data_IF_981544795428
#
_entry.id   IF_981544795428
#
_cell.length_a   1.000
_cell.length_b   1.000
_cell.length_c   1.000
_cell.angle_alpha   90.00
_cell.angle_beta   90.00
_cell.angle_gamma   90.00
#
_symmetry.space_group_name_H-M   'P 1'
#
loop_
_entity.id
_entity.type
_entity.pdbx_description
1 polymer ?
#
# COMPACT_ATOMS: atom_id res chain seq x y z
N UNK A 1 -7.57 -3.55 -16.64
CA UNK A 1 -6.92 -3.22 -14.86
C UNK A 1 -8.05 -2.47 -14.30
N UNK A 2 -8.90 -1.49 -15.03
CA UNK A 2 -9.94 -0.84 -13.71
C UNK A 2 -10.80 -1.62 -12.98
N UNK A 3 -11.72 -2.53 -13.69
CA UNK A 3 -11.99 -3.36 -13.07
C UNK A 3 -11.33 -4.63 -11.73
N UNK A 4 -10.09 -5.07 -11.84
CA UNK A 4 -9.30 -5.95 -11.08
C UNK A 4 -8.88 -4.35 -9.78
N UNK A 5 -8.72 -3.77 -10.23
CA UNK A 5 -8.40 -2.38 -9.03
C UNK A 5 -10.05 -2.00 -8.36
N UNK A 6 -10.61 -2.06 -8.87
CA UNK A 6 -11.96 -2.24 -8.08
C UNK A 6 -12.41 -3.32 -7.29
N UNK A 7 -12.47 -4.42 -7.87
CA UNK A 7 -12.47 -5.97 -7.32
C UNK A 7 -11.50 -6.01 -6.20
N UNK A 8 -10.46 -5.70 -6.33
CA UNK A 8 -9.03 -5.59 -5.45
C UNK A 8 -9.49 -5.13 -4.30
N UNK A 9 -9.71 -3.56 -4.41
CA UNK A 9 -10.22 -2.59 -3.05
C UNK A 9 -10.94 -2.83 -2.25
N UNK A 10 -12.27 -3.22 -2.99
CA UNK A 10 -13.77 -3.44 -2.42
C UNK A 10 -13.14 -4.64 -1.83
N UNK A 11 -12.72 -5.72 -1.97
CA UNK A 11 -12.59 -6.99 -1.26
C UNK A 11 -12.03 -6.64 -0.03
N UNK A 12 -10.78 -6.11 0.27
CA UNK A 12 -10.26 -5.90 0.98
C UNK A 12 -10.76 -5.23 2.13
N UNK A 13 -11.25 -3.84 1.48
CA UNK A 13 -12.00 -2.73 2.48
C UNK A 13 -13.56 -3.29 3.03
N UNK A 14 -14.06 -4.67 2.88
CA UNK A 14 -15.37 -5.03 2.87
C UNK A 14 -15.16 -5.95 3.40
N UNK A 15 -14.22 -7.18 3.70
CA UNK A 15 -14.14 -8.36 4.37
C UNK A 15 -13.19 -8.58 5.38
N UNK A 16 -12.28 -7.16 5.89
CA UNK A 16 -11.18 -6.94 6.82
C UNK A 16 -11.52 -6.04 7.42
N UNK A 17 -11.64 -6.45 8.99
CA UNK A 17 -11.65 -5.44 9.72
C UNK A 17 -10.41 -4.39 9.64
N UNK A 18 -10.14 -3.09 10.23
CA UNK A 18 -9.15 -2.64 10.35
C UNK A 18 -9.23 -2.40 12.43
N UNK A 19 -7.74 -2.49 12.51
CA UNK A 19 -7.28 -3.23 13.86
C UNK A 19 -5.71 -2.77 13.86
N UNK A 20 -5.55 -1.47 14.58
CA UNK A 20 -4.06 -1.52 15.10
C UNK A 20 -3.15 -2.75 15.75
N UNK A 21 -2.07 -2.45 14.88
CA UNK A 21 -0.94 -3.47 15.57
C UNK A 21 -0.71 -3.93 16.88
N UNK A 22 -0.63 -3.07 17.73
CA UNK A 22 -0.90 -3.09 18.87
C UNK A 22 -1.79 -4.03 19.74
N UNK A 23 -2.47 -4.01 19.24
CA UNK A 23 -4.05 -4.78 19.60
C UNK A 23 -4.06 -6.22 19.29
N UNK A 24 -3.85 -6.19 17.57
CA UNK A 24 -3.64 -7.78 16.89
C UNK A 24 -2.27 -8.21 16.89
N UNK A 25 -1.16 -7.76 16.76
CA UNK A 25 0.00 -8.57 17.25
C UNK A 25 0.70 -7.77 18.67
N UNK A 26 0.46 -7.33 18.85
CA UNK A 26 1.15 -7.07 20.33
C UNK A 26 2.31 -6.00 20.29
N UNK A 27 2.36 -5.28 18.88
CA UNK A 27 3.93 -4.30 18.52
C UNK A 27 3.19 -3.51 18.11
N UNK A 28 4.27 -2.02 17.89
CA UNK A 28 3.52 -1.09 17.38
C UNK A 28 3.52 -0.58 15.96
N UNK A 29 4.05 -1.47 15.50
CA UNK A 29 4.30 -1.54 13.60
C UNK A 29 5.10 -3.21 13.12
N UNK A 30 3.77 -3.61 12.59
CA UNK A 30 4.37 -5.18 12.07
C UNK A 30 3.16 -5.36 10.46
N UNK A 31 4.32 -4.99 9.77
CA UNK A 31 3.69 -5.41 8.16
C UNK A 31 2.94 -6.88 7.89
N UNK A 32 2.17 -6.93 8.46
CA UNK A 32 1.60 -8.80 7.75
C UNK A 32 2.13 -8.95 6.30
N UNK A 33 2.69 -9.84 6.15
CA UNK A 33 2.19 -10.68 4.70
C UNK A 33 0.61 -10.66 4.43
N UNK A 34 0.51 -10.93 3.23
CA UNK A 34 -1.13 -10.89 2.59
C UNK A 34 -1.77 -12.54 2.85
N UNK A 35 -1.18 -13.67 3.40
CA UNK A 35 -1.11 -14.55 3.88
C UNK A 35 -2.24 -14.20 5.59
N UNK A 36 -0.96 -13.81 6.39
CA UNK A 36 -1.11 -13.10 7.80
C UNK A 36 -2.57 -12.09 7.99
N UNK A 37 -2.83 -11.41 7.19
CA UNK A 37 -3.64 -10.51 7.43
C UNK A 37 -5.18 -10.93 6.96
N UNK A 38 -5.05 -12.10 5.55
CA UNK A 38 -6.33 -12.68 5.01
C UNK A 38 -6.58 -13.84 7.02
N UNK A 39 -5.35 -14.37 7.17
CA UNK A 39 -5.57 -15.31 7.86
C UNK A 39 -6.45 -14.99 9.48
N UNK A 40 -5.69 -13.46 10.27
CA UNK A 40 -6.48 -13.27 11.17
C UNK A 40 -7.52 -12.56 10.94
N UNK A 41 -7.81 -12.19 9.73
CA UNK A 41 -9.14 -11.32 9.04
C UNK A 41 -8.82 -9.72 9.45
N UNK A 42 -8.20 -9.42 10.10
CA UNK A 42 -7.88 -7.72 10.54
C UNK A 42 -6.54 -7.53 10.10
N UNK A 43 -6.48 -6.00 10.48
CA UNK A 43 -4.91 -5.26 10.36
C UNK A 43 -4.95 -3.89 10.18
N UNK A 44 -4.14 -3.19 9.91
CA UNK A 44 -3.79 -2.05 9.58
C UNK A 44 -3.46 -1.06 8.10
N UNK A 45 -3.13 0.03 8.16
CA UNK A 45 -3.08 0.44 6.95
C UNK A 45 -2.38 0.66 5.79
N UNK A 46 -1.47 -0.10 6.18
CA UNK A 46 -0.20 -1.12 5.23
C UNK A 46 -0.35 -2.25 4.56
N UNK A 47 -1.04 -3.13 5.76
CA UNK A 47 -1.52 -4.52 5.64
C UNK A 47 -2.77 -4.76 4.53
N UNK A 48 -3.55 -3.68 4.54
CA UNK A 48 -4.51 -3.18 3.12
C UNK A 48 -3.72 -3.46 2.19
N UNK A 49 -3.07 -2.19 1.75
CA UNK A 49 -2.12 -1.39 0.77
C UNK A 49 -0.98 -2.58 0.21
N UNK A 50 -0.57 -3.59 1.17
CA UNK A 50 0.68 -4.39 0.83
C UNK A 50 -0.20 -5.35 0.28
N UNK A 51 -1.27 -6.32 0.70
CA UNK A 51 -2.27 -7.36 0.56
C UNK A 51 -3.09 -6.92 -1.15
N UNK A 52 -4.05 -5.41 -1.04
CA UNK A 52 -3.88 -5.07 -2.95
C UNK A 52 -2.70 -5.36 -3.61
N UNK A 53 -1.66 -4.61 -3.03
CA UNK A 53 -0.60 -4.79 -3.73
C UNK A 53 0.26 -5.99 -4.66
N UNK A 54 0.27 -6.92 -3.87
CA UNK A 54 0.22 -8.23 -3.78
C UNK A 54 -0.84 -8.87 -5.00
N UNK A 55 -2.40 -8.90 -4.73
CA UNK A 55 -3.17 -9.69 -4.94
C UNK A 55 -3.21 -8.86 -6.47
N UNK A 56 -2.88 -7.48 -6.78
CA UNK A 56 -3.18 -7.24 -8.20
C UNK A 56 -1.89 -7.23 -9.01
N UNK A 57 -0.74 -7.82 -8.20
CA UNK A 57 0.41 -8.16 -9.23
C UNK A 57 0.30 -9.43 -9.38
N UNK A 58 -0.01 -10.26 -8.77
CA UNK A 58 -0.97 -11.86 -9.00
C UNK A 58 -1.62 -11.88 -10.08
N UNK A 59 -2.81 -11.08 -10.29
CA UNK A 59 -3.89 -10.80 -11.21
C UNK A 59 -3.07 -10.09 -12.56
N UNK A 60 -2.04 -10.08 -12.57
CA UNK A 60 -1.32 -9.79 -14.06
C UNK A 60 -0.83 -7.95 -13.82
N UNK A 61 -1.51 -7.13 -12.92
CA UNK A 61 -0.99 -5.64 -12.76
C UNK A 61 0.14 -5.76 -12.71
N UNK A 62 0.93 -5.09 -14.02
CA UNK A 62 2.79 -4.69 -13.61
C UNK A 62 2.65 -3.84 -12.68
N UNK A 63 4.05 -4.42 -12.09
CA UNK A 63 4.54 -3.87 -10.88
C UNK A 63 4.90 -1.98 -10.84
N UNK A 64 5.49 -2.01 -12.21
CA UNK A 64 6.20 -0.41 -12.62
C UNK A 64 4.61 0.29 -12.46
N UNK A 65 3.39 -0.15 -12.50
CA UNK A 65 2.55 1.00 -12.10
C UNK A 65 2.12 1.24 -11.19
N UNK A 66 2.36 0.19 -10.09
CA UNK A 66 1.78 0.14 -8.64
C UNK A 66 2.96 0.48 -7.62
N UNK A 67 2.75 1.31 -6.74
CA UNK A 67 3.44 2.26 -5.91
C UNK A 67 2.45 1.72 -4.20
N UNK A 68 3.15 1.14 -3.59
CA UNK A 68 2.93 1.36 -1.86
C UNK A 68 3.14 2.46 -1.06
N UNK A 69 2.41 3.57 -0.88
CA UNK A 69 3.17 4.74 -0.63
C UNK A 69 2.65 5.46 0.71
N UNK A 70 3.22 5.56 1.49
CA UNK A 70 3.29 6.52 2.76
C UNK A 70 2.88 8.13 2.44
N UNK A 71 1.79 8.31 3.38
CA UNK A 71 1.32 9.70 3.32
C UNK A 71 1.11 10.25 4.65
N UNK A 72 1.02 11.03 5.10
CA UNK A 72 0.43 12.18 5.82
C UNK A 72 -1.20 12.33 5.74
N UNK A 73 -1.74 11.93 6.47
CA UNK A 73 -3.15 12.26 6.37
C UNK A 73 -3.82 13.12 7.36
N UNK A 74 -4.25 14.09 6.74
CA UNK A 74 -4.15 15.47 7.01
C UNK A 74 -5.02 16.07 8.03
N UNK A 75 -6.71 15.68 7.93
CA UNK A 75 -7.23 15.34 8.42
C UNK A 75 -6.92 14.21 9.82
N UNK A 76 -6.70 13.74 10.00
CA UNK A 76 -6.62 12.72 10.95
C UNK A 76 -5.15 13.14 12.12
N UNK A 77 -4.46 13.59 11.36
CA UNK A 77 -3.11 14.33 11.71
C UNK A 77 -2.15 13.01 12.06
N UNK A 78 -1.94 11.98 11.32
CA UNK A 78 -0.90 11.16 11.05
C UNK A 78 -1.09 10.46 10.16
N UNK A 79 0.52 9.59 10.35
CA UNK A 79 0.69 8.13 9.14
C UNK A 79 -0.37 7.50 8.42
N UNK A 80 -0.12 7.42 7.79
CA UNK A 80 -1.31 6.62 6.92
C UNK A 80 -0.14 5.91 5.59
N UNK A 81 -1.06 4.71 4.92
CA UNK A 81 -0.41 3.73 3.97
C UNK A 81 -1.75 3.61 2.88
N UNK A 82 -1.37 4.12 1.80
CA UNK A 82 -2.09 3.59 0.65
C UNK A 82 -1.37 3.11 -0.86
N UNK A 83 -2.11 2.31 -1.59
CA UNK A 83 -1.66 2.03 -2.49
C UNK A 83 -1.76 2.79 -3.79
N UNK A 84 -1.14 3.15 -4.50
CA UNK A 84 -1.11 4.13 -6.11
C UNK A 84 -1.04 3.40 -7.31
N UNK A 85 -1.75 3.74 -8.39
CA UNK A 85 -2.13 3.07 -9.32
C UNK A 85 -1.90 4.04 -10.53
N UNK A 86 -0.47 4.12 -11.11
CA UNK A 86 -0.20 4.94 -12.42
C UNK A 86 -0.73 3.91 -13.61
N UNK A 87 -1.60 4.68 -14.28
CA UNK A 87 -1.98 3.97 -15.61
C UNK A 87 -1.06 4.17 -16.84
N UNK A 88 -0.40 5.11 -16.72
CA UNK A 88 1.08 6.04 -17.21
C UNK A 88 2.29 6.24 -16.55
N UNK A 89 3.80 5.93 -16.29
CA UNK A 89 4.88 6.70 -16.05
C UNK A 89 4.24 8.12 -15.45
N UNK A 90 3.42 8.59 -16.34
CA UNK A 90 3.46 10.44 -16.39
C UNK A 90 1.85 10.84 -15.79
N UNK A 91 1.31 9.64 -15.44
CA UNK A 91 -0.03 9.54 -15.37
C UNK A 91 -0.33 10.63 -14.22
N UNK A 92 -1.26 10.86 -13.67
CA UNK A 92 -1.69 11.21 -12.17
C UNK A 92 -2.17 9.79 -11.55
N UNK A 93 -2.07 9.37 -10.61
CA UNK A 93 -2.16 8.10 -10.23
C UNK A 93 -3.51 8.44 -9.36
N UNK A 94 -3.95 7.15 -9.66
CA UNK A 94 -5.43 6.82 -8.90
C UNK A 94 -4.71 6.37 -7.31
N UNK A 95 -5.33 6.61 -6.45
CA UNK A 95 -5.68 6.05 -4.71
C UNK A 95 -6.33 5.01 -4.86
N UNK A 96 -5.87 3.86 -4.49
CA UNK A 96 -6.71 2.41 -3.24
C UNK A 96 -6.51 2.85 -1.72
N UNK A 97 -7.53 3.12 -1.09
CA UNK A 97 -7.28 3.61 0.46
C UNK A 97 -8.24 2.71 1.18
N UNK A 98 -8.27 2.11 2.65
CA UNK A 98 -9.08 1.81 3.54
C UNK A 98 -9.80 2.42 4.36
N UNK A 99 -9.54 3.79 4.19
CA UNK A 99 -10.32 5.02 5.01
C UNK A 99 -11.28 5.80 4.06
N UNK A 100 -10.98 5.77 2.69
CA UNK A 100 -12.24 6.24 2.03
C UNK A 100 -11.84 5.13 0.57
N UNK A 101 -12.90 3.97 0.90
CA UNK A 101 -12.82 3.06 -0.43
C UNK A 101 -13.46 3.44 -1.79
N UNK A 102 -13.61 4.66 -1.97
CA UNK A 102 -13.82 5.36 -3.72
C UNK A 102 -12.44 5.55 -4.14
N UNK A 103 -12.17 4.89 -5.38
CA UNK A 103 -11.20 5.16 -5.61
C UNK A 103 -11.00 6.21 -6.64
N UNK A 104 -10.27 7.42 -6.36
CA UNK A 104 -9.76 8.85 -6.69
C UNK A 104 -8.96 9.15 -6.98
N UNK A 105 -8.55 10.39 -7.94
CA UNK A 105 -7.30 10.96 -8.52
C UNK A 105 -6.23 11.32 -7.05
N UNK A 106 -4.90 10.93 -6.99
CA UNK A 106 -4.55 11.99 -6.24
C UNK A 106 -4.45 13.03 -6.19
N UNK A 107 -5.11 13.85 -7.08
CA UNK A 107 -5.43 15.14 -7.08
C UNK A 107 -6.73 15.65 -6.69
N UNK A 108 -7.17 14.64 -6.67
CA UNK A 108 -8.90 14.80 -5.50
C UNK A 108 -8.45 14.74 -4.18
N UNK A 109 -7.58 13.70 -3.64
CA UNK A 109 -7.36 13.38 -2.29
C UNK A 109 -6.22 14.50 -1.56
N UNK A 110 -6.82 15.30 -1.65
CA UNK A 110 -6.24 16.86 -0.87
C UNK A 110 -5.91 16.69 0.57
N UNK A 111 -6.80 15.56 0.67
CA UNK A 111 -6.65 14.85 2.77
C UNK A 111 -5.13 14.49 3.13
N UNK A 112 -4.38 13.80 1.80
CA UNK A 112 -3.38 12.90 1.75
C UNK A 112 -1.83 13.93 1.33
N UNK A 113 -1.16 13.90 2.16
CA UNK A 113 -0.04 14.71 1.37
C UNK A 113 1.21 13.15 1.53
N UNK A 114 1.79 12.93 0.52
CA UNK A 114 2.60 12.08 0.12
C UNK A 114 4.64 12.34 0.81
N UNK A 115 5.15 10.89 1.10
CA UNK A 115 6.11 11.34 1.98
C UNK A 115 6.98 10.21 0.71
N UNK A 116 6.78 9.22 0.59
CA UNK A 116 7.58 8.44 -0.23
C UNK A 116 6.87 7.39 -0.62
N UNK A 117 6.86 7.02 -1.37
CA UNK A 117 6.40 5.13 -2.28
C UNK A 117 7.00 4.46 -2.70
N UNK A 118 6.91 3.13 -2.50
CA UNK A 118 7.91 2.04 -3.02
C UNK A 118 7.54 0.39 -3.52
N UNK A 119 7.80 -0.16 -4.16
CA UNK A 119 7.17 -1.16 -4.71
C UNK A 119 8.44 -2.44 -4.26
N UNK A 120 8.45 -3.44 -5.11
CA UNK A 120 9.28 -4.95 -5.03
C UNK A 120 10.73 -4.61 -5.72
N UNK A 121 10.89 -3.11 -6.54
CA UNK A 121 12.11 -3.59 -6.73
C UNK A 121 12.26 -1.60 -6.68
N UNK A 122 11.94 -0.70 -6.20
CA UNK A 122 12.30 0.48 -5.83
C UNK A 122 11.55 1.57 -5.23
N UNK A 123 12.16 2.27 -4.61
CA UNK A 123 12.38 3.65 -3.46
C UNK A 123 11.93 4.86 -4.13
N UNK A 124 10.97 5.78 -3.97
CA UNK A 124 10.76 7.11 -4.44
C UNK A 124 10.25 8.05 -3.53
N UNK A 125 11.26 9.02 -3.26
CA UNK A 125 11.26 9.75 -1.94
C UNK A 125 10.06 11.42 -2.89
N UNK A 126 8.89 11.71 -2.10
CA UNK A 126 8.31 12.61 -3.04
C UNK A 126 8.94 13.81 -2.55
N UNK A 127 8.79 14.75 -4.46
CA UNK A 127 9.40 15.88 -4.06
C UNK A 127 8.25 17.21 -4.25
N UNK A 128 8.46 18.25 -3.87
CA UNK A 128 7.24 19.12 -4.01
C UNK A 128 6.43 19.42 -5.26
N UNK A 129 7.13 18.65 -6.51
CA UNK A 129 6.27 19.23 -8.18
C UNK A 129 6.11 17.60 -8.45
N UNK A 130 6.10 16.63 -7.65
CA UNK A 130 4.94 15.30 -8.12
C UNK A 130 5.83 14.57 -9.25
N UNK A 131 7.14 14.39 -8.96
CA UNK A 131 7.73 13.39 -9.87
C UNK A 131 8.93 12.90 -8.84
N UNK A 132 8.61 11.92 -8.01
CA UNK A 132 8.99 11.12 -7.23
C UNK A 132 10.67 10.78 -7.21
N UNK A 133 11.76 11.31 -6.94
CA UNK A 133 13.34 11.25 -7.18
C UNK A 133 13.52 9.35 -6.35
N UNK A 134 13.82 8.69 -7.49
CA UNK A 134 14.09 7.42 -7.12
C UNK A 134 15.49 7.74 -6.66
N UNK A 135 15.75 7.07 -4.95
CA UNK A 135 16.66 6.99 -4.14
C UNK A 135 17.15 6.08 -3.84
N UNK A 136 16.71 4.69 -4.14
CA UNK A 136 17.54 3.35 -4.12
C UNK A 136 16.71 2.14 -4.44
N UNK A 137 16.91 1.44 -3.85
CA UNK A 137 15.97 -0.45 -3.53
C UNK A 137 15.14 -0.31 -2.73
N UNK A 138 14.15 -0.72 -2.64
CA UNK A 138 12.81 -1.12 -1.67
C UNK A 138 13.80 -1.76 -0.09
N UNK A 139 14.34 -2.12 -0.75
CA UNK A 139 15.19 -3.35 0.81
C UNK A 139 15.68 -2.37 1.84
N UNK A 140 15.84 -1.05 1.43
CA UNK A 140 16.58 -0.35 2.52
C UNK A 140 15.27 0.32 3.69
N UNK A 141 13.90 -0.50 3.71
CA UNK A 141 12.78 -0.27 4.32
C UNK A 141 13.17 -1.87 5.28
N UNK A 142 13.05 -1.74 6.56
CA UNK A 142 13.82 -2.98 6.60
C UNK A 142 12.25 -3.94 6.86
N UNK A 143 11.37 -3.21 7.11
CA UNK A 143 9.70 -3.98 7.41
C UNK A 143 9.12 -4.56 6.22
N UNK A 144 9.84 -3.99 5.04
CA UNK A 144 9.49 -4.06 4.28
C UNK A 144 10.01 -5.45 3.81
N UNK A 145 11.63 -6.05 4.30
CA UNK A 145 12.76 -6.96 3.92
C UNK A 145 12.40 -7.90 4.70
N UNK A 146 11.84 -7.76 5.78
CA UNK A 146 11.59 -8.65 6.54
C UNK A 146 10.00 -9.22 6.33
N UNK A 147 9.21 -8.46 5.67
CA UNK A 147 7.75 -8.97 5.51
C UNK A 147 8.14 -10.20 3.82
N UNK A 148 9.32 -9.44 3.13
CA UNK A 148 9.29 -10.34 1.93
C UNK A 148 9.96 -11.65 2.70
N UNK A 149 11.11 -11.71 3.38
CA UNK A 149 12.27 -12.98 4.06
C UNK A 149 10.67 -14.14 4.72
N UNK A 150 9.84 -13.36 5.20
CA UNK A 150 8.67 -14.17 5.88
C UNK A 150 7.98 -14.67 4.87
N UNK A 151 7.81 -13.86 3.57
CA UNK A 151 6.86 -14.44 2.62
C UNK A 151 7.90 -15.81 1.86
N UNK A 152 8.74 -15.54 1.75
CA UNK A 152 9.94 -16.86 1.21
C UNK A 152 9.88 -17.99 1.56
N UNK A 153 10.04 -17.59 3.52
CA UNK A 153 9.81 -18.74 3.74
C UNK A 153 9.12 -19.69 4.35
N UNK A 154 7.97 -18.84 3.95
CA UNK A 154 5.73 -19.48 4.25
C UNK A 154 5.58 -20.33 3.09
N UNK A 155 6.25 -21.00 2.09
CA UNK A 155 6.23 -21.69 1.10
C UNK A 155 5.66 -22.72 1.31
N UNK A 156 4.13 -23.12 1.68
CA UNK A 156 3.62 -24.07 1.80
C UNK A 156 3.53 -25.61 0.49
#
# INVERSE_FOLDING_TARGET
EKEKLKQVNDFFNQRIEFVDDIYLWGVNDYWATPIEFLAKGAGDCEDYSIAKYFTLKELGVSESKMRITYVKALKLNQAHMVLTYFSSPRAVPIVLDNLIPQIKSATDRKDLLPVYSFNGSGLWLAKARGSGKRVGSSGRLNLWAELKQRMLNNTF
#
